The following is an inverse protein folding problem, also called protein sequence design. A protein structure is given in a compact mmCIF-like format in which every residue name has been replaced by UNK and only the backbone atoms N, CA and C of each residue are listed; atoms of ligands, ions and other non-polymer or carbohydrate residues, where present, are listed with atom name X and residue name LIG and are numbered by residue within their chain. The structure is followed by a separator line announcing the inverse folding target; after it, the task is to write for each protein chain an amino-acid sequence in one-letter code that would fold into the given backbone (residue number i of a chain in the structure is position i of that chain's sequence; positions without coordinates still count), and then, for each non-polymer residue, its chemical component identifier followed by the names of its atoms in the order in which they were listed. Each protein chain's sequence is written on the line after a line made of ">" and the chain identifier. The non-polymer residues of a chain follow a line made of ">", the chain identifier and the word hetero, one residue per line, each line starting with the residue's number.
data_IF_181316448634
#
_entry.id   IF_181316448634
#
_cell.length_a   1.000
_cell.length_b   1.000
_cell.length_c   1.000
_cell.angle_alpha   90.00
_cell.angle_beta   90.00
_cell.angle_gamma   90.00
#
_symmetry.space_group_name_H-M   'P 1'
#
loop_
_entity.id
_entity.type
_entity.pdbx_description
1 polymer ?
#
# COMPACT_ATOMS: atom_id res chain seq x y z
N UNK A 1 7.96 45.69 -18.22
CA UNK A 1 6.57 45.65 -18.03
C UNK A 1 6.33 44.40 -18.75
N UNK A 2 6.67 44.51 -19.92
CA UNK A 2 6.26 42.45 -20.41
C UNK A 2 6.50 41.67 -20.34
N UNK A 3 7.60 41.46 -19.52
CA UNK A 3 8.37 40.49 -18.65
C UNK A 3 7.26 39.93 -17.81
N UNK A 4 7.29 41.14 -16.91
CA UNK A 4 5.95 40.47 -15.96
C UNK A 4 4.29 39.81 -16.03
N UNK A 5 3.89 40.85 -17.19
CA UNK A 5 2.81 39.94 -18.67
C UNK A 5 3.32 38.68 -18.65
N UNK A 6 4.00 38.55 -19.28
CA UNK A 6 4.84 37.33 -19.66
C UNK A 6 5.12 36.05 -18.47
N UNK A 7 5.37 36.73 -17.20
CA UNK A 7 5.48 36.11 -15.96
C UNK A 7 4.24 35.37 -15.35
N UNK A 8 2.78 36.28 -15.57
CA UNK A 8 1.43 35.77 -15.44
C UNK A 8 0.80 34.73 -16.58
N UNK A 9 1.66 35.43 -17.66
CA UNK A 9 0.98 33.58 -18.55
C UNK A 9 2.09 32.66 -18.31
N UNK A 10 3.23 32.67 -17.33
CA UNK A 10 3.82 31.44 -17.34
C UNK A 10 2.99 30.43 -16.39
N UNK A 11 2.72 31.67 -15.41
CA UNK A 11 2.36 31.26 -14.06
C UNK A 11 0.77 30.85 -14.36
N UNK A 12 -0.37 30.81 -15.07
CA UNK A 12 -1.48 30.77 -15.49
C UNK A 12 -1.60 29.41 -16.08
N UNK A 13 -0.38 29.31 -17.43
CA UNK A 13 -0.58 27.92 -18.38
C UNK A 13 0.01 26.88 -17.22
N UNK A 14 1.35 27.16 -15.88
CA UNK A 14 1.25 25.90 -15.12
C UNK A 14 -0.45 25.90 -14.34
N UNK A 15 -0.77 26.80 -14.22
CA UNK A 15 -2.32 26.44 -13.65
C UNK A 15 -2.95 25.67 -14.12
N UNK A 16 -3.62 25.92 -15.26
CA UNK A 16 -4.14 25.33 -16.11
C UNK A 16 -3.53 24.09 -16.68
N UNK A 17 -2.38 23.70 -16.57
CA UNK A 17 -2.01 22.59 -17.18
C UNK A 17 -2.00 21.68 -15.50
N UNK A 18 -1.86 22.28 -14.35
CA UNK A 18 -2.40 21.45 -13.04
C UNK A 18 -3.74 21.04 -12.41
N UNK A 19 -4.48 22.19 -13.28
CA UNK A 19 -6.19 22.22 -12.81
C UNK A 19 -6.90 21.30 -13.83
N UNK A 20 -6.69 21.59 -15.09
CA UNK A 20 -7.34 21.04 -15.97
C UNK A 20 -6.41 19.51 -16.69
N UNK A 21 -7.86 18.60 -16.76
CA UNK A 21 -7.83 17.12 -16.94
C UNK A 21 -7.15 16.83 -18.22
N UNK A 22 -6.12 17.36 -19.08
CA UNK A 22 -5.93 17.37 -19.80
C UNK A 22 -5.33 16.05 -20.34
N UNK A 23 -4.28 15.28 -19.51
CA UNK A 23 -3.44 14.42 -19.75
C UNK A 23 -4.44 12.95 -19.25
N UNK A 24 -5.44 12.95 -18.17
CA UNK A 24 -6.88 12.39 -17.88
C UNK A 24 -7.51 11.90 -19.67
N UNK A 25 -7.52 13.02 -20.12
CA UNK A 25 -8.83 12.93 -21.67
C UNK A 25 -8.02 12.61 -22.59
N UNK A 26 -6.65 12.86 -22.70
CA UNK A 26 -6.02 11.93 -23.63
C UNK A 26 -5.44 10.56 -23.54
N UNK A 27 -5.20 10.33 -22.45
CA UNK A 27 -5.80 8.30 -21.73
C UNK A 27 -6.39 7.64 -22.08
N UNK A 28 -7.86 8.63 -21.97
CA UNK A 28 -9.05 8.07 -22.29
C UNK A 28 -8.84 8.31 -23.91
N UNK A 29 -9.08 9.20 -24.56
CA UNK A 29 -8.60 8.59 -26.01
C UNK A 29 -7.65 7.40 -26.69
N UNK A 30 -6.94 7.60 -26.16
CA UNK A 30 -6.04 5.98 -26.22
C UNK A 30 -6.28 4.80 -25.84
N UNK A 31 -6.70 4.91 -24.80
CA UNK A 31 -7.48 3.64 -24.41
C UNK A 31 -8.55 3.61 -25.11
N UNK A 32 -9.81 4.05 -25.02
CA UNK A 32 -10.82 3.93 -26.51
C UNK A 32 -10.44 3.85 -27.78
N UNK A 33 -9.14 4.29 -28.15
CA UNK A 33 -9.02 4.05 -29.33
C UNK A 33 -8.57 2.29 -29.82
N UNK A 34 -7.55 2.22 -28.62
CA UNK A 34 -7.05 0.86 -28.77
C UNK A 34 -8.18 0.00 -28.51
N UNK A 35 -9.11 0.05 -27.92
CA UNK A 35 -10.23 -0.98 -27.87
C UNK A 35 -11.68 -0.71 -28.98
N UNK A 36 -11.44 0.46 -29.65
CA UNK A 36 -12.34 0.36 -30.93
C UNK A 36 -11.31 -0.17 -32.07
N UNK A 37 -10.32 -0.15 -31.82
CA UNK A 37 -8.92 -1.13 -33.05
C UNK A 37 -9.58 -2.88 -32.65
N UNK A 38 -9.31 -2.82 -31.30
CA UNK A 38 -9.32 -4.38 -30.77
C UNK A 38 -10.63 -4.99 -31.26
N UNK A 39 -11.63 -4.74 -30.71
CA UNK A 39 -13.17 -4.46 -31.41
C UNK A 39 -13.54 -4.71 -32.67
N UNK A 40 -12.92 -3.76 -33.70
CA UNK A 40 -12.98 -3.73 -35.08
C UNK A 40 -12.30 -5.18 -35.76
N UNK A 41 -10.95 -5.42 -35.42
CA UNK A 41 -10.09 -6.23 -35.86
C UNK A 41 -10.48 -7.94 -35.22
N UNK A 42 -11.43 -7.84 -34.37
CA UNK A 42 -11.66 -9.09 -33.50
C UNK A 42 -12.80 -10.26 -34.69
N UNK A 43 -12.81 -11.12 -35.67
CA UNK A 43 -12.96 -11.75 -36.05
C UNK A 43 -14.28 -13.01 -35.16
N UNK A 44 -14.65 -12.90 -34.21
CA UNK A 44 -15.31 -13.65 -33.02
C UNK A 44 -17.16 -12.54 -33.14
N UNK A 45 -16.97 -11.67 -33.09
CA UNK A 45 -18.00 -10.87 -32.79
C UNK A 45 -18.99 -10.10 -33.98
N UNK A 46 -20.37 -10.41 -34.44
CA UNK A 46 -20.96 -10.28 -34.86
C UNK A 46 -20.96 -8.49 -35.14
N UNK A 47 -21.37 -8.43 -36.90
CA UNK A 47 -21.33 -6.70 -37.43
C UNK A 47 -22.37 -5.57 -36.66
N UNK A 48 -23.62 -6.52 -36.28
CA UNK A 48 -24.22 -5.65 -35.58
C UNK A 48 -24.02 -5.09 -34.20
N UNK A 49 -23.17 -6.09 -33.13
CA UNK A 49 -22.74 -6.00 -32.28
C UNK A 49 -21.73 -4.65 -31.98
N UNK A 50 -20.83 -5.11 -33.09
CA UNK A 50 -19.66 -4.19 -33.59
C UNK A 50 -20.56 -2.88 -33.43
N UNK A 51 -21.31 -2.90 -34.55
CA UNK A 51 -21.59 -1.57 -34.54
C UNK A 51 -22.83 -0.83 -33.66
N UNK A 52 -23.33 -1.17 -32.59
CA UNK A 52 -23.61 -0.76 -31.56
C UNK A 52 -22.40 -0.25 -30.49
N UNK A 53 -21.10 -0.73 -29.99
CA UNK A 53 -20.71 -0.36 -29.30
C UNK A 53 -19.30 0.57 -29.98
N UNK A 54 -19.20 0.26 -31.07
CA UNK A 54 -18.45 1.35 -31.87
C UNK A 54 -19.27 2.86 -31.96
N UNK A 55 -20.49 2.92 -31.63
CA UNK A 55 -20.55 4.18 -31.63
C UNK A 55 -20.87 4.82 -30.47
N UNK A 56 -20.65 4.10 -29.22
CA UNK A 56 -20.08 4.02 -28.42
C UNK A 56 -18.70 4.75 -27.66
N UNK A 57 -17.64 3.81 -28.39
CA UNK A 57 -16.31 4.43 -28.51
C UNK A 57 -16.50 5.78 -29.48
N UNK A 58 -17.22 6.08 -30.48
CA UNK A 58 -17.31 7.00 -31.61
C UNK A 58 -17.38 8.50 -30.77
N UNK A 59 -18.91 7.91 -29.80
CA UNK A 59 -19.42 9.42 -28.99
C UNK A 59 -18.34 9.55 -27.76
N UNK A 60 -17.50 8.70 -27.41
CA UNK A 60 -16.23 8.77 -26.48
C UNK A 60 -15.45 9.60 -27.11
N UNK A 61 -14.65 9.09 -28.39
CA UNK A 61 -13.63 10.22 -28.64
C UNK A 61 -13.90 11.23 -28.80
N UNK A 62 -15.42 11.83 -29.28
CA UNK A 62 -16.17 12.78 -29.85
C UNK A 62 -16.26 13.72 -28.55
N UNK A 63 -16.54 13.11 -27.43
CA UNK A 63 -16.96 14.20 -26.15
C UNK A 63 -15.17 14.47 -25.90
N UNK A 64 -14.48 13.39 -26.03
CA UNK A 64 -13.02 13.72 -25.38
C UNK A 64 -12.07 14.88 -26.35
N UNK A 65 -12.54 14.24 -27.77
CA UNK A 65 -12.03 15.87 -28.76
C UNK A 65 -12.33 17.42 -28.25
N UNK A 66 -14.02 16.87 -27.96
CA UNK A 66 -14.77 18.02 -27.90
C UNK A 66 -14.33 19.04 -26.64
N UNK A 67 -13.80 18.49 -25.85
CA UNK A 67 -13.61 18.87 -24.42
C UNK A 67 -12.09 19.21 -24.62
N UNK A 68 -11.06 18.80 -25.53
CA UNK A 68 -9.60 18.61 -25.56
C UNK A 68 -9.48 20.14 -26.53
N UNK A 69 -10.34 20.64 -27.39
CA UNK A 69 -10.92 21.43 -27.69
C UNK A 69 -11.59 23.37 -27.60
N UNK A 70 -12.46 22.69 -26.02
CA UNK A 70 -12.74 23.76 -25.01
C UNK A 70 -11.46 24.12 -24.39
N UNK A 71 -10.79 23.46 -23.77
CA UNK A 71 -9.45 23.67 -23.16
C UNK A 71 -8.69 24.13 -23.97
N UNK A 72 -8.34 24.23 -25.38
CA UNK A 72 -7.70 24.87 -26.34
C UNK A 72 -8.39 26.55 -26.40
N UNK A 73 -9.77 26.48 -26.55
CA UNK A 73 -10.21 27.84 -27.06
C UNK A 73 -10.17 28.08 -25.13
N UNK A 74 -10.28 28.23 -23.84
CA UNK A 74 -10.50 28.94 -22.87
C UNK A 74 -8.67 29.24 -23.14
N UNK A 75 -7.80 28.09 -22.92
CA UNK A 75 -6.41 28.90 -23.18
C UNK A 75 -5.93 29.75 -23.67
N UNK A 76 -6.74 30.14 -25.13
CA UNK A 76 -6.18 30.87 -26.46
C UNK A 76 -7.08 32.19 -25.94
N UNK A 77 -8.38 31.75 -24.99
CA UNK A 77 -9.16 33.07 -24.87
C UNK A 77 -8.52 34.09 -23.65
N UNK A 78 -7.90 32.93 -22.88
CA UNK A 78 -6.74 34.35 -21.74
C UNK A 78 -5.81 34.39 -22.44
N UNK A 79 -5.30 33.97 -23.33
CA UNK A 79 -3.99 34.59 -23.68
C UNK A 79 -4.15 35.80 -24.66
N UNK A 80 -5.50 35.61 -25.40
CA UNK A 80 -6.20 37.09 -26.28
C UNK A 80 -6.34 37.99 -25.27
N UNK A 81 -6.83 37.98 -24.04
CA UNK A 81 -7.46 38.88 -22.54
C UNK A 81 -5.75 39.67 -22.43
N UNK A 82 -5.16 38.58 -22.02
CA UNK A 82 -4.01 38.94 -21.51
C UNK A 82 -2.90 40.19 -22.39
N UNK A 83 -2.89 39.63 -23.64
CA UNK A 83 -2.64 40.54 -25.05
C UNK A 83 -3.38 41.95 -24.97
N UNK A 84 -4.42 42.00 -25.10
CA UNK A 84 -5.61 43.19 -25.13
C UNK A 84 -5.15 43.91 -23.65
N UNK A 85 -5.17 43.38 -22.68
CA UNK A 85 -5.00 44.32 -21.21
C UNK A 85 -3.15 44.42 -21.47
N UNK A 86 -1.93 43.98 -21.90
CA UNK A 86 -1.06 44.35 -22.27
C UNK A 86 -1.24 45.65 -23.59
N UNK A 87 -1.53 45.24 -24.47
CA UNK A 87 -1.95 46.76 -25.82
C UNK A 87 -2.37 48.09 -24.52
N UNK A 88 -3.11 47.96 -23.72
CA UNK A 88 -3.95 48.94 -23.09
C UNK A 88 -2.83 49.99 -22.53
N UNK A 89 -1.69 48.96 -21.93
CA UNK A 89 -0.44 49.96 -21.68
C UNK A 89 0.91 49.80 -22.05
N UNK A 90 0.49 49.98 -23.84
CA UNK A 90 1.79 50.19 -24.75
C UNK A 90 2.70 49.04 -24.76
N UNK A 91 2.38 47.74 -24.11
CA UNK A 91 3.08 46.79 -24.24
C UNK A 91 2.13 45.72 -25.02
N UNK A 92 3.22 44.65 -26.19
CA UNK A 92 3.09 44.10 -27.04
C UNK A 92 3.71 42.60 -27.03
N UNK A 93 2.71 41.96 -26.15
CA UNK A 93 2.74 40.23 -25.67
C UNK A 93 3.01 39.85 -26.92
N UNK A 94 2.32 39.90 -27.58
CA UNK A 94 2.39 38.71 -29.17
C UNK A 94 3.68 38.69 -29.30
N UNK A 95 4.19 40.28 -29.99
CA UNK A 95 5.30 40.48 -30.37
C UNK A 95 7.01 39.62 -29.25
N UNK A 96 6.22 40.18 -28.14
CA UNK A 96 7.12 39.46 -27.07
C UNK A 96 7.33 37.40 -27.08
N UNK A 97 5.99 36.67 -27.31
CA UNK A 97 5.96 35.68 -27.08
C UNK A 97 6.40 34.66 -28.52
N UNK A 98 6.23 35.75 -29.93
CA UNK A 98 6.91 34.69 -30.74
C UNK A 98 8.55 35.24 -30.86
N UNK A 99 9.24 35.32 -30.45
CA UNK A 99 10.72 35.16 -30.02
C UNK A 99 11.01 34.41 -29.32
N UNK A 100 12.49 33.42 -29.05
CA UNK A 100 12.60 32.57 -28.67
C UNK A 100 12.92 32.89 -27.51
N UNK A 101 13.32 34.12 -27.32
CA UNK A 101 13.55 34.52 -25.63
C UNK A 101 12.47 34.27 -25.04
N UNK A 102 11.07 35.24 -25.30
CA UNK A 102 10.30 35.01 -24.90
C UNK A 102 9.24 33.46 -24.56
N UNK A 103 9.48 32.67 -25.44
CA UNK A 103 9.26 30.94 -25.54
C UNK A 103 10.04 30.70 -23.85
N UNK A 104 11.34 30.66 -24.08
CA UNK A 104 12.31 30.03 -22.95
C UNK A 104 11.41 31.07 -21.63
N UNK A 105 11.05 32.11 -21.36
CA UNK A 105 10.75 32.66 -20.42
C UNK A 105 9.82 32.42 -19.75
N UNK A 106 8.91 31.80 -20.52
CA UNK A 106 7.23 31.74 -19.94
C UNK A 106 7.28 29.94 -19.86
N UNK A 107 8.27 29.63 -20.51
CA UNK A 107 8.12 27.56 -20.10
C UNK A 107 9.33 27.49 -18.92
N UNK A 108 9.82 28.36 -18.35
CA UNK A 108 11.02 28.54 -17.25
C UNK A 108 10.21 28.73 -16.30
N UNK A 109 9.18 30.18 -15.93
CA UNK A 109 8.33 30.68 -15.60
C UNK A 109 7.30 29.50 -14.78
N UNK A 110 6.56 28.84 -15.90
CA UNK A 110 5.37 27.62 -15.99
C UNK A 110 6.32 26.50 -15.15
N UNK A 111 7.69 26.13 -15.49
CA UNK A 111 7.96 24.98 -15.06
C UNK A 111 8.22 25.03 -13.88
N UNK A 112 9.18 26.55 -13.38
CA UNK A 112 9.39 26.65 -12.00
C UNK A 112 8.32 27.00 -10.96
N UNK A 113 7.29 28.02 -11.35
CA UNK A 113 5.94 27.72 -10.65
C UNK A 113 5.52 26.24 -10.17
N UNK A 114 5.11 25.56 -11.59
CA UNK A 114 4.67 23.98 -11.30
C UNK A 114 5.30 23.40 -10.09
N UNK A 115 7.03 23.29 -10.57
CA UNK A 115 7.69 22.90 -9.46
C UNK A 115 7.55 23.11 -8.16
N UNK A 116 7.47 24.35 -7.60
CA UNK A 116 7.40 25.33 -6.82
C UNK A 116 5.72 25.11 -5.69
N UNK A 117 4.79 24.77 -6.44
CA UNK A 117 3.00 24.01 -6.02
C UNK A 117 3.17 23.10 -5.91
N UNK A 118 3.54 22.20 -6.80
CA UNK A 118 4.20 20.73 -6.27
C UNK A 118 4.82 19.93 -4.80
N UNK A 119 6.23 21.53 -4.57
CA UNK A 119 6.76 20.69 -3.61
C UNK A 119 6.14 21.76 -2.57
N UNK A 120 5.36 22.70 -2.35
CA UNK A 120 4.26 23.67 -1.99
C UNK A 120 3.00 22.68 -1.47
N UNK A 121 2.67 21.29 -2.16
CA UNK A 121 2.12 20.46 -1.47
C UNK A 121 2.74 20.11 -0.85
N UNK A 122 3.03 19.85 0.50
CA UNK A 122 3.60 18.68 1.87
C UNK A 122 3.40 17.32 1.18
N UNK A 123 3.78 17.02 0.49
CA UNK A 123 3.96 15.10 0.33
C UNK A 123 5.35 14.50 0.97
N UNK A 124 5.65 13.46 1.53
CA UNK A 124 6.65 13.22 1.38
C UNK A 124 7.13 12.10 0.31
N UNK A 125 6.22 11.91 -0.56
CA UNK A 125 6.58 11.67 -1.85
C UNK A 125 6.23 12.62 -2.98
N UNK A 126 7.87 12.33 -4.12
CA UNK A 126 7.69 12.82 -5.36
C UNK A 126 6.70 12.79 -6.29
N UNK A 127 6.66 13.83 -7.28
CA UNK A 127 5.50 13.72 -8.31
C UNK A 127 5.67 12.25 -9.29
N UNK A 128 7.36 11.73 -9.39
CA UNK A 128 7.60 11.06 -10.41
C UNK A 128 7.67 9.46 -9.42
N UNK A 129 7.83 9.53 -8.42
CA UNK A 129 7.47 8.42 -7.57
C UNK A 129 5.69 8.01 -7.65
N UNK A 130 5.37 9.23 -7.85
CA UNK A 130 3.68 8.64 -7.28
C UNK A 130 2.82 8.23 -8.76
N UNK A 131 3.59 9.18 -9.53
CA UNK A 131 3.38 8.28 -10.95
C UNK A 131 3.75 6.53 -11.42
N UNK A 132 5.27 6.46 -10.91
CA UNK A 132 5.20 5.29 -10.62
C UNK A 132 4.44 3.99 -9.57
N UNK A 133 4.14 4.38 -8.63
CA UNK A 133 3.77 4.08 -7.62
C UNK A 133 1.71 3.78 -8.23
N UNK A 134 1.60 4.99 -9.08
CA UNK A 134 0.35 4.61 -9.63
C UNK A 134 0.09 3.57 -10.85
N UNK A 135 1.39 3.36 -11.79
CA UNK A 135 1.13 2.57 -12.86
C UNK A 135 1.64 1.35 -12.31
N UNK A 136 2.82 0.98 -11.45
CA UNK A 136 2.73 -0.26 -10.51
C UNK A 136 1.75 -1.13 -10.07
N UNK A 137 0.60 -0.34 -8.89
CA UNK A 137 0.15 -0.87 -8.00
C UNK A 137 -1.51 -0.59 -8.14
N UNK A 138 -1.84 0.52 -9.30
CA UNK A 138 -3.14 1.05 -9.40
C UNK A 138 -3.97 0.38 -10.50
N UNK A 139 -3.34 -0.59 -11.49
CA UNK A 139 -4.26 -1.59 -12.22
C UNK A 139 -3.15 -2.86 -12.19
N UNK A 140 -4.11 -4.26 -11.74
CA UNK A 140 -4.25 -5.47 -11.12
C UNK A 140 -3.02 -6.25 -12.47
N UNK A 141 -3.29 -5.64 -13.54
CA UNK A 141 -2.57 -6.59 -14.68
C UNK A 141 -1.15 -6.10 -14.14
N UNK A 142 -0.68 -5.07 -13.83
CA UNK A 142 0.80 -4.62 -13.77
C UNK A 142 1.46 -5.44 -12.81
N UNK A 143 1.55 -5.81 -11.61
CA UNK A 143 1.37 -6.62 -10.52
C UNK A 143 1.41 -7.88 -11.28
N UNK A 144 0.22 -9.02 -11.82
CA UNK A 144 0.55 -10.02 -12.40
C UNK A 144 1.49 -10.20 -13.42
N UNK A 145 1.46 -9.21 -14.15
CA UNK A 145 2.55 -9.51 -15.72
C UNK A 145 4.32 -9.19 -14.88
N UNK A 146 4.24 -8.48 -13.60
CA UNK A 146 5.36 -8.21 -12.89
C UNK A 146 5.44 -9.74 -12.20
N UNK A 147 4.82 -10.86 -11.82
CA UNK A 147 4.85 -11.73 -11.32
C UNK A 147 5.36 -12.97 -12.31
N UNK A 148 4.95 -12.72 -13.33
CA UNK A 148 4.72 -13.82 -14.40
C UNK A 148 6.29 -13.36 -15.44
N UNK A 149 6.69 -12.12 -15.50
CA UNK A 149 7.97 -11.60 -15.90
C UNK A 149 9.36 -12.05 -14.94
N UNK A 150 8.68 -12.00 -13.58
CA UNK A 150 10.18 -12.55 -12.30
C UNK A 150 10.16 -14.26 -12.48
N UNK A 151 8.82 -15.32 -12.42
CA UNK A 151 8.95 -16.47 -12.41
C UNK A 151 9.42 -16.83 -13.61
N UNK A 152 9.43 -16.41 -14.68
CA UNK A 152 10.02 -16.59 -15.85
C UNK A 152 11.45 -16.35 -16.05
N UNK A 153 12.03 -15.67 -15.35
CA UNK A 153 13.66 -15.04 -15.22
C UNK A 153 14.32 -16.44 -14.30
N UNK A 154 13.31 -16.33 -13.20
CA UNK A 154 14.22 -17.00 -11.93
C UNK A 154 14.06 -18.82 -12.53
N UNK A 155 14.21 -19.31 -13.32
CA UNK A 155 14.57 -20.87 -13.51
C UNK A 155 15.06 -21.80 -12.15
N UNK A 156 14.60 -21.62 -11.19
CA UNK A 156 14.04 -22.13 -9.87
C UNK A 156 12.75 -23.42 -10.05
N UNK A 157 13.70 -24.56 -10.01
CA UNK A 157 12.78 -25.08 -9.57
C UNK A 157 11.92 -25.36 -7.95
N UNK A 158 10.45 -25.33 -8.79
CA UNK A 158 9.89 -24.44 -7.11
C UNK A 158 9.46 -25.57 -6.25
N UNK A 159 10.16 -26.89 -6.38
CA UNK A 159 10.37 -27.58 -5.55
C UNK A 159 10.83 -27.18 -3.80
N UNK A 160 10.12 -25.91 -3.61
CA UNK A 160 10.32 -25.10 -2.16
C UNK A 160 11.06 -25.89 -1.42
N UNK A 161 11.62 -26.22 -0.78
CA UNK A 161 12.15 -27.14 0.17
C UNK A 161 10.57 -26.98 1.31
N UNK A 162 9.90 -27.70 1.44
CA UNK A 162 8.69 -27.74 2.45
C UNK A 162 9.28 -27.84 4.01
N UNK A 163 10.48 -27.98 4.06
CA UNK A 163 10.91 -27.36 5.52
C UNK A 163 11.95 -26.37 6.14
N UNK A 164 12.04 -25.46 5.25
CA UNK A 164 12.34 -24.31 5.51
C UNK A 164 11.18 -23.48 6.64
N UNK A 165 11.61 -23.04 7.89
CA UNK A 165 11.37 -22.58 9.26
C UNK A 165 10.83 -20.77 8.78
N UNK A 166 9.58 -20.83 7.92
CA UNK A 166 9.06 -19.63 7.51
C UNK A 166 8.58 -19.17 9.00
N UNK A 167 8.55 -17.05 9.05
CA UNK A 167 7.93 -17.07 9.69
C UNK A 167 6.88 -15.57 9.45
N UNK A 168 5.57 -16.01 9.75
CA UNK A 168 4.07 -15.06 9.37
C UNK A 168 3.91 -14.12 10.49
N UNK A 169 3.82 -13.47 10.54
CA UNK A 169 3.24 -12.32 11.75
C UNK A 169 1.84 -11.64 11.34
N UNK A 170 1.04 -11.86 11.56
CA UNK A 170 -0.57 -11.32 11.37
C UNK A 170 -1.00 -11.12 12.32
N UNK A 171 -2.13 -10.17 12.84
CA UNK A 171 -3.17 -9.46 13.35
C UNK A 171 -3.45 -8.77 13.41
N UNK A 172 -4.17 -7.82 14.47
CA UNK A 172 -4.35 -6.41 14.51
C UNK A 172 -3.42 -5.60 14.66
N UNK A 173 -3.79 -4.66 13.58
CA UNK A 173 -2.62 -3.41 13.46
C UNK A 173 -1.94 -3.10 14.80
N UNK A 174 -1.27 -2.49 15.30
CA UNK A 174 -0.92 -1.79 16.88
C UNK A 174 -0.90 -2.80 17.57
N UNK A 175 -0.64 -4.06 17.28
CA UNK A 175 -1.22 -5.16 18.51
C UNK A 175 0.64 -5.46 18.93
N UNK A 176 1.99 -5.04 17.84
CA UNK A 176 2.98 -5.29 18.20
C UNK A 176 3.77 -6.17 17.03
N UNK A 177 3.12 -6.01 15.83
CA UNK A 177 3.42 -6.64 14.76
C UNK A 177 4.79 -6.70 13.66
N UNK A 178 4.39 -5.28 13.72
CA UNK A 178 5.95 -4.57 13.20
C UNK A 178 7.20 -4.57 13.99
N UNK A 179 7.41 -4.84 15.54
CA UNK A 179 8.05 -5.08 16.66
C UNK A 179 8.15 -6.27 16.01
N UNK A 180 7.86 -7.03 16.02
CA UNK A 180 7.73 -8.88 16.25
C UNK A 180 9.05 -8.65 14.14
N UNK A 181 8.35 -8.28 13.86
CA UNK A 181 8.82 -8.02 12.19
C UNK A 181 10.53 -7.61 12.53
N UNK A 182 10.40 -6.54 12.91
CA UNK A 182 11.52 -5.80 12.92
C UNK A 182 13.20 -6.57 13.87
N UNK A 183 12.46 -7.40 14.93
CA UNK A 183 13.20 -8.19 16.05
C UNK A 183 13.97 -9.22 15.23
N UNK A 184 13.28 -9.90 14.46
CA UNK A 184 13.69 -11.02 13.41
C UNK A 184 14.20 -10.49 12.42
N UNK A 185 13.72 -9.55 11.53
CA UNK A 185 14.58 -9.30 10.67
C UNK A 185 16.25 -8.68 11.16
N UNK A 186 16.05 -8.34 12.24
CA UNK A 186 17.33 -7.91 12.95
C UNK A 186 18.17 -9.23 13.24
N UNK A 187 18.05 -10.32 12.99
CA UNK A 187 18.93 -11.42 12.88
C UNK A 187 19.59 -11.88 12.16
N UNK A 188 19.24 -10.92 10.87
CA UNK A 188 19.80 -11.57 9.42
C UNK A 188 19.54 -13.01 9.20
N UNK A 189 18.32 -13.65 10.00
CA UNK A 189 18.64 -15.22 9.46
C UNK A 189 17.28 -15.45 8.55
N UNK A 190 16.34 -14.15 8.33
CA UNK A 190 15.41 -14.49 7.66
C UNK A 190 15.43 -13.38 5.92
N UNK A 191 14.85 -13.37 4.92
CA UNK A 191 14.42 -12.57 3.61
C UNK A 191 13.45 -12.11 4.40
N UNK A 192 13.19 -11.09 4.02
CA UNK A 192 11.57 -10.14 3.63
C UNK A 192 11.31 -8.99 2.79
N UNK A 193 10.55 -8.54 2.39
CA UNK A 193 10.00 -7.49 1.37
C UNK A 193 10.63 -6.37 2.12
N UNK A 194 11.16 -5.06 1.64
CA UNK A 194 11.90 -4.20 2.38
C UNK A 194 11.47 -2.99 1.60
N UNK A 195 11.20 -1.71 1.84
CA UNK A 195 10.53 -0.55 0.90
C UNK A 195 12.21 -0.45 -0.53
N UNK A 196 13.28 -0.99 -0.49
CA UNK A 196 13.66 -1.07 -1.97
C UNK A 196 12.98 -1.77 -3.03
N UNK A 197 12.24 -2.88 -2.79
CA UNK A 197 11.33 -4.02 -3.55
C UNK A 197 10.00 -2.95 -3.91
N UNK A 198 9.71 -1.54 -3.70
CA UNK A 198 8.43 -0.59 -4.07
C UNK A 198 9.42 -0.34 -5.36
N UNK A 199 8.28 -0.28 -6.12
CA UNK A 199 6.61 -0.09 -6.33
C UNK A 199 6.50 -1.55 -6.72
N UNK A 200 7.85 -2.42 -7.26
CA UNK A 200 7.46 -3.53 -8.34
C UNK A 200 7.73 -4.71 -7.24
N UNK A 201 7.14 -5.13 -6.49
CA UNK A 201 7.15 -6.34 -5.03
C UNK A 201 6.89 -7.56 -5.58
N UNK A 202 6.46 -7.54 -6.43
CA UNK A 202 6.03 -9.42 -7.04
C UNK A 202 7.38 -9.43 -7.98
N UNK A 203 8.10 -9.07 -8.14
CA UNK A 203 9.58 -8.72 -9.13
C UNK A 203 10.54 -8.19 -8.42
N UNK A 204 10.76 -8.59 -6.75
CA UNK A 204 11.90 -7.98 -6.32
C UNK A 204 12.95 -8.30 -7.04
N UNK A 205 14.03 -8.94 -7.51
CA UNK A 205 15.09 -9.67 -8.49
C UNK A 205 15.40 -8.70 -9.61
N UNK A 206 14.39 -8.90 -10.28
CA UNK A 206 14.20 -8.20 -11.57
C UNK A 206 14.70 -6.38 -11.37
N UNK A 207 13.86 -6.67 -10.15
CA UNK A 207 13.23 -4.88 -10.03
C UNK A 207 14.66 -4.09 -9.07
N UNK A 208 15.36 -4.40 -8.17
CA UNK A 208 16.65 -4.93 -7.80
C UNK A 208 17.85 -4.74 -8.87
N UNK A 209 17.74 -5.47 -10.33
CA UNK A 209 19.17 -5.46 -10.94
C UNK A 209 18.75 -3.30 -11.41
N UNK A 210 17.37 -3.01 -11.54
CA UNK A 210 17.21 -1.73 -11.83
C UNK A 210 17.11 -0.28 -11.04
N UNK A 211 16.93 -0.81 -9.65
CA UNK A 211 16.71 0.21 -9.10
C UNK A 211 18.23 0.55 -8.22
N UNK A 212 19.44 -0.56 -8.63
CA UNK A 212 20.90 -0.54 -7.96
C UNK A 212 21.27 0.99 -8.60
N UNK A 213 20.80 1.20 -9.36
CA UNK A 213 21.50 2.42 -10.36
C UNK A 213 21.19 3.93 -9.31
N UNK A 214 20.18 3.70 -9.16
CA UNK A 214 19.04 4.83 -8.16
C UNK A 214 19.41 4.76 -6.88
N UNK A 215 19.49 3.82 -6.01
CA UNK A 215 19.45 3.74 -4.51
C UNK A 215 20.51 4.23 -3.67
N UNK A 216 21.73 4.26 -4.33
CA UNK A 216 22.68 5.24 -3.47
C UNK A 216 22.67 6.27 -3.16
N UNK A 217 21.53 7.01 -3.01
CA UNK A 217 21.24 8.41 -2.54
C UNK A 217 19.92 8.09 -1.57
N UNK A 218 19.35 7.32 -1.31
CA UNK A 218 17.98 7.37 -0.15
C UNK A 218 18.41 7.55 1.29
N UNK A 219 17.96 9.04 1.68
CA UNK A 219 18.46 9.29 2.90
C UNK A 219 17.16 8.63 3.69
N UNK A 220 17.35 8.29 4.85
CA UNK A 220 16.63 7.76 5.79
C UNK A 220 15.25 8.79 6.44
N UNK A 221 14.00 8.06 5.96
CA UNK A 221 13.02 8.71 6.10
C UNK A 221 12.12 8.35 7.34
N UNK A 222 11.24 9.28 8.07
CA UNK A 222 10.44 8.85 9.21
C UNK A 222 8.94 8.34 8.56
N UNK A 223 8.15 7.24 9.09
CA UNK A 223 7.22 6.84 8.95
C UNK A 223 6.34 7.48 8.78
N UNK A 224 5.34 7.84 7.54
CA UNK A 224 4.02 8.07 7.49
C UNK A 224 3.15 8.12 8.44
N UNK A 225 3.34 7.15 9.59
CA UNK A 225 2.82 6.78 10.72
C UNK A 225 2.24 7.44 11.84
N UNK A 226 3.58 8.10 11.59
CA UNK A 226 3.81 9.66 13.18
C UNK A 226 3.86 8.41 14.20
N UNK A 227 4.28 7.04 14.46
CA UNK A 227 5.15 6.60 15.41
C UNK A 227 6.73 7.24 15.27
N UNK A 228 7.47 7.42 16.20
CA UNK A 228 8.69 7.86 16.40
C UNK A 228 10.10 6.81 15.96
N UNK A 229 9.40 5.60 14.44
CA UNK A 229 9.78 4.43 14.31
C UNK A 229 10.50 5.09 12.61
N UNK A 230 12.21 5.60 12.40
CA UNK A 230 12.84 5.96 11.36
C UNK A 230 12.97 4.71 10.94
N UNK A 231 12.42 4.83 9.46
CA UNK A 231 12.48 3.73 8.47
C UNK A 231 13.15 4.07 7.57
N UNK A 232 14.24 2.75 7.02
CA UNK A 232 14.86 3.20 6.32
C UNK A 232 14.44 2.36 4.70
N UNK A 233 14.73 2.67 3.44
CA UNK A 233 14.66 1.92 2.36
C UNK A 233 15.18 0.17 2.80
N UNK A 234 15.91 -0.46 3.50
CA UNK A 234 16.02 -1.28 3.66
C UNK A 234 15.55 -2.07 4.93
N UNK A 235 14.24 -1.21 5.57
CA UNK A 235 13.51 -1.53 6.51
C UNK A 235 12.54 -2.58 5.93
N UNK A 236 12.34 -3.48 6.61
CA UNK A 236 11.02 -4.57 6.19
C UNK A 236 9.76 -3.86 6.33
N UNK A 237 8.79 -4.53 5.62
CA UNK A 237 7.16 -3.88 5.00
C UNK A 237 6.25 -4.77 4.98
N UNK A 238 4.79 -4.43 5.16
CA UNK A 238 3.98 -5.65 4.88
C UNK A 238 3.63 -5.36 3.40
N UNK A 239 4.16 -5.84 3.00
CA UNK A 239 3.90 -5.68 1.29
C UNK A 239 3.72 -6.73 0.20
N UNK A 240 3.82 -8.38 1.56
CA UNK A 240 2.86 -8.84 0.89
C UNK A 240 1.34 -9.13 -0.18
N UNK A 241 0.71 -8.40 0.90
CA UNK A 241 -0.65 -7.96 1.10
C UNK A 241 -1.14 -7.92 -0.76
N UNK A 242 0.11 -7.02 -1.69
CA UNK A 242 0.01 -6.96 -2.89
C UNK A 242 -0.42 -8.37 -3.91
N UNK A 243 0.17 -9.49 -3.35
CA UNK A 243 0.47 -10.41 -4.12
C UNK A 243 -1.13 -11.19 -3.49
N UNK A 244 -1.67 -11.22 -2.73
CA UNK A 244 -3.40 -11.83 -2.25
C UNK A 244 -3.86 -10.77 -3.02
N UNK A 245 -4.16 -9.45 -2.94
CA UNK A 245 -4.61 -8.36 -4.19
C UNK A 245 -4.82 -8.58 -4.93
N UNK A 246 -3.22 -8.96 -5.69
CA UNK A 246 -3.46 -8.90 -7.44
C UNK A 246 -4.25 -10.56 -7.27
N UNK A 247 -3.97 -11.79 -6.82
CA UNK A 247 -4.61 -13.10 -7.43
C UNK A 247 -6.30 -13.56 -6.58
N UNK A 248 -6.21 -13.36 -5.54
CA UNK A 248 -7.38 -13.24 -4.66
C UNK A 248 -8.14 -11.80 -4.15
N UNK A 249 -7.92 -10.48 -4.63
CA UNK A 249 -8.40 -9.89 -4.27
C UNK A 249 -10.14 -9.34 -3.94
N UNK A 250 -11.09 -9.99 -5.49
CA UNK A 250 -12.26 -9.75 -5.57
C UNK A 250 -12.94 -10.81 -4.65
N UNK A 251 -11.85 -12.04 -4.21
CA UNK A 251 -12.95 -13.04 -2.99
C UNK A 251 -12.49 -12.65 -1.78
N UNK A 252 -11.95 -11.34 -1.18
CA UNK A 252 -11.68 -11.08 0.28
C UNK A 252 -12.13 -9.72 0.37
N UNK A 253 -11.57 -8.78 -0.56
CA UNK A 253 -11.61 -7.20 -0.61
C UNK A 253 -13.48 -7.00 -0.95
N UNK A 254 -14.18 -6.95 0.19
CA UNK A 254 -15.11 -6.36 -0.58
C UNK A 254 -15.41 -4.59 -0.22
N UNK A 255 -16.83 -4.07 -0.48
CA UNK A 255 -16.74 -2.67 -0.56
C UNK A 255 -16.56 -2.12 0.74
N UNK A 256 -17.14 -2.75 1.86
CA UNK A 256 -17.22 -1.61 2.55
C UNK A 256 -16.82 -2.81 4.05
N UNK A 257 -15.85 -3.96 3.52
CA UNK A 257 -15.37 -5.48 4.88
C UNK A 257 -13.96 -5.82 4.11
N UNK A 258 -13.42 -6.93 4.83
CA UNK A 258 -12.98 -8.03 4.66
C UNK A 258 -13.62 -9.53 5.17
N UNK A 259 -13.83 -10.39 4.30
CA UNK A 259 -14.27 -11.21 4.32
C UNK A 259 -12.86 -12.66 4.20
N UNK A 260 -13.32 -14.09 5.51
CA UNK A 260 -11.89 -14.78 5.16
C UNK A 260 -12.47 -15.18 3.62
N UNK A 261 -11.33 -15.84 3.96
CA UNK A 261 -11.35 -16.75 2.33
C UNK A 261 -10.00 -18.23 2.28
N UNK A 262 -10.53 -19.16 1.12
CA UNK A 262 -9.49 -20.05 0.84
C UNK A 262 -8.73 -19.95 -0.49
N UNK A 263 -7.46 -19.65 0.00
CA UNK A 263 -7.18 -20.08 -1.86
C UNK A 263 -6.69 -21.16 -2.63
N UNK A 264 -7.59 -20.77 -3.58
CA UNK A 264 -6.96 -22.47 -4.80
C UNK A 264 -5.72 -22.97 -5.23
N UNK A 265 -5.88 -24.45 -5.30
CA UNK A 265 -4.27 -25.13 -5.80
C UNK A 265 -3.42 -24.01 -6.59
N UNK A 266 -3.97 -23.48 -7.44
CA UNK A 266 -3.22 -22.57 -7.90
C UNK A 266 -2.75 -21.55 -7.36
N UNK A 267 -3.14 -20.61 -7.15
CA UNK A 267 -3.06 -19.86 -5.95
C UNK A 267 -2.16 -19.86 -5.04
N UNK A 268 -1.83 -21.06 -4.71
CA UNK A 268 -0.93 -21.55 -3.66
C UNK A 268 -0.05 -21.77 -4.14
N UNK A 269 0.50 -22.64 -5.39
CA UNK A 269 1.37 -22.51 -6.08
C UNK A 269 1.95 -21.60 -6.19
N UNK A 270 1.42 -20.45 -7.01
CA UNK A 270 2.03 -18.91 -7.28
C UNK A 270 2.51 -18.38 -5.72
N UNK A 271 1.96 -18.32 -4.56
CA UNK A 271 2.28 -18.62 -3.46
C UNK A 271 3.72 -18.80 -2.93
N UNK A 272 4.16 -19.82 -3.19
CA UNK A 272 4.92 -20.47 -2.89
C UNK A 272 6.25 -20.22 -3.83
N UNK A 273 6.00 -20.07 -5.45
CA UNK A 273 6.55 -19.10 -6.51
C UNK A 273 7.08 -18.30 -5.48
N UNK A 274 6.12 -17.22 -4.93
CA UNK A 274 6.85 -15.70 -4.65
C UNK A 274 7.33 -15.97 -3.89
N UNK A 275 7.45 -16.81 -2.96
CA UNK A 275 8.40 -16.86 -1.39
C UNK A 275 9.31 -17.28 -1.82
N UNK A 276 9.65 -18.22 -2.76
CA UNK A 276 10.56 -18.86 -3.42
C UNK A 276 11.94 -17.38 -3.64
N UNK A 277 11.12 -17.12 -4.95
CA UNK A 277 11.61 -15.13 -5.45
C UNK A 277 11.67 -14.68 -4.54
N UNK A 278 11.62 -14.20 -3.63
CA UNK A 278 11.74 -13.42 -2.53
C UNK A 278 12.75 -13.71 -1.58
N UNK A 279 13.00 -15.40 -1.29
CA UNK A 279 14.43 -15.74 -0.56
C UNK A 279 15.50 -16.23 -1.15
N UNK A 280 15.30 -16.22 -2.45
CA UNK A 280 16.04 -16.68 -3.79
C UNK A 280 17.06 -15.04 -3.80
N UNK A 281 18.50 -15.12 -3.62
CA UNK A 281 19.62 -14.43 -3.89
C UNK A 281 20.44 -14.37 -4.68
N UNK A 282 20.40 -14.06 -5.86
CA UNK A 282 21.34 -14.31 -7.11
C UNK A 282 22.51 -13.30 -6.48
N UNK A 283 22.62 -12.73 -5.69
CA UNK A 283 23.60 -12.13 -5.17
C UNK A 283 25.13 -12.38 -4.25
N UNK A 284 24.13 -13.23 -3.24
CA UNK A 284 25.06 -13.72 -2.29
C UNK A 284 25.90 -14.89 -2.65
N UNK A 285 25.82 -15.31 -2.99
CA UNK A 285 26.81 -17.11 -3.72
C UNK A 285 26.78 -17.81 -2.64
N UNK A 286 26.04 -17.95 -1.76
CA UNK A 286 25.63 -18.94 -0.60
C UNK A 286 24.76 -19.63 -0.91
N UNK A 287 24.80 -20.89 -0.67
CA UNK A 287 24.20 -22.39 -1.08
C UNK A 287 22.53 -22.41 -0.15
N UNK A 288 22.87 -21.53 1.16
CA UNK A 288 21.80 -21.59 2.38
C UNK A 288 20.61 -20.45 1.37
N UNK A 289 19.34 -20.89 0.96
CA UNK A 289 18.18 -19.59 0.97
C UNK A 289 18.01 -19.53 2.36
N UNK A 290 17.60 -18.45 2.62
CA UNK A 290 17.58 -17.67 4.38
C UNK A 290 15.44 -18.21 4.16
N UNK A 291 15.21 -18.60 5.52
CA UNK A 291 13.50 -18.15 5.27
C UNK A 291 12.87 -17.17 5.17
N UNK A 292 11.89 -17.15 4.91
CA UNK A 292 11.00 -15.74 4.66
C UNK A 292 10.34 -15.21 6.01
N UNK A 293 10.13 -14.19 6.19
CA UNK A 293 9.49 -13.59 7.21
C UNK A 293 8.65 -12.24 6.25
N UNK A 294 7.52 -12.20 6.32
CA UNK A 294 6.20 -11.68 6.63
C UNK A 294 5.45 -11.07 7.68
N UNK A 295 5.29 -10.21 7.75
CA UNK A 295 4.20 -8.98 7.94
C UNK A 295 2.78 -8.88 7.07
N UNK A 296 2.17 -9.59 7.76
CA UNK A 296 0.29 -9.00 6.90
C UNK A 296 -0.90 -8.87 8.00
N UNK A 297 -1.47 -8.25 8.41
CA UNK A 297 -2.46 -8.04 8.87
C UNK A 297 -3.45 -8.97 8.62
N UNK A 298 -4.15 -9.04 7.73
CA UNK A 298 -4.82 -9.21 6.38
C UNK A 298 -4.86 -10.96 6.26
N UNK A 299 -3.52 -11.64 6.86
CA UNK A 299 -3.49 -13.15 6.46
C UNK A 299 -4.31 -13.33 7.98
N UNK A 300 -4.72 -13.07 8.81
CA UNK A 300 -5.89 -13.67 9.88
C UNK A 300 -6.86 -14.24 8.91
N UNK A 301 -7.30 -13.77 7.74
CA UNK A 301 -8.44 -14.16 6.65
C UNK A 301 -8.07 -15.20 6.21
N UNK A 302 -6.91 -16.29 6.45
CA UNK A 302 -6.02 -16.82 5.04
C UNK A 302 -5.39 -17.73 5.99
N UNK A 303 -5.43 -17.92 7.19
CA UNK A 303 -4.34 -18.51 7.62
C UNK A 303 -4.38 -20.00 7.33
N UNK A 304 -5.39 -20.86 6.70
CA UNK A 304 -5.53 -22.32 6.43
C UNK A 304 -5.23 -22.17 5.23
N UNK A 305 -4.95 -21.35 3.91
CA UNK A 305 -3.90 -21.12 3.14
C UNK A 305 -2.46 -21.18 3.42
N UNK A 306 -1.86 -20.10 4.27
CA UNK A 306 -1.08 -20.34 4.68
C UNK A 306 -0.19 -21.37 5.19
N UNK A 307 -1.33 -22.04 6.00
CA UNK A 307 -0.64 -23.88 6.49
C UNK A 307 -0.29 -24.69 5.44
N UNK A 308 -1.47 -24.24 4.08
CA UNK A 308 -1.01 -25.43 3.16
C UNK A 308 -0.09 -25.29 2.38
N UNK A 309 0.22 -23.66 2.09
CA UNK A 309 1.11 -23.44 1.36
C UNK A 309 2.58 -23.73 2.12
N UNK A 310 2.54 -23.58 3.39
CA UNK A 310 3.70 -23.89 4.45
C UNK A 310 3.33 -24.63 5.52
N UNK A 311 3.55 -25.42 5.52
CA UNK A 311 3.12 -26.77 6.60
C UNK A 311 4.12 -26.80 7.66
N UNK A 312 5.38 -26.43 7.71
CA UNK A 312 6.48 -25.83 8.41
C UNK A 312 6.62 -24.10 9.18
N UNK A 313 5.81 -23.86 8.83
CA UNK A 313 5.45 -22.02 8.93
C UNK A 313 5.33 -22.04 10.32
N UNK A 314 5.80 -21.03 11.05
CA UNK A 314 5.55 -20.69 12.04
C UNK A 314 4.87 -19.50 12.31
N UNK A 315 3.39 -19.08 12.62
CA UNK A 315 2.55 -18.06 12.49
C UNK A 315 2.50 -17.30 13.67
N UNK A 316 2.49 -16.01 13.64
CA UNK A 316 2.72 -15.34 15.04
C UNK A 316 1.69 -14.02 14.85
N UNK A 317 1.17 -14.23 16.34
CA UNK A 317 -0.25 -13.63 16.43
C UNK A 317 -0.30 -13.11 17.53
N UNK A 318 0.22 -11.39 17.65
CA UNK A 318 0.15 -10.79 18.70
C UNK A 318 -1.09 -10.19 19.04
N UNK A 319 -1.29 -10.40 20.29
CA UNK A 319 -2.23 -9.70 21.34
C UNK A 319 -2.09 -8.83 22.28
N UNK A 320 -2.70 -7.57 22.51
CA UNK A 320 -2.10 -6.64 23.50
C UNK A 320 -3.70 -6.39 24.33
N UNK A 321 -3.54 -5.77 25.52
CA UNK A 321 -4.56 -5.78 26.64
C UNK A 321 -5.31 -5.03 25.88
N UNK A 322 -6.97 -5.10 25.88
CA UNK A 322 -7.79 -4.59 24.89
C UNK A 322 -7.95 -3.15 25.05
N UNK A 323 -8.20 -2.46 26.28
CA UNK A 323 -8.50 -1.15 26.32
C UNK A 323 -7.50 -0.63 26.17
N UNK A 324 -6.03 -0.72 26.28
CA UNK A 324 -5.04 -0.25 25.13
C UNK A 324 -4.73 0.01 23.86
N UNK A 325 -4.83 -1.49 23.33
CA UNK A 325 -5.14 -1.59 22.03
C UNK A 325 -6.27 -0.92 21.46
N UNK A 326 -7.31 -1.18 21.60
CA UNK A 326 -8.39 -0.43 20.77
C UNK A 326 -8.32 1.25 20.64
N UNK A 327 -7.74 1.05 22.34
CA UNK A 327 -7.45 3.04 21.92
C UNK A 327 -6.19 3.33 21.29
N UNK A 328 -5.26 2.57 20.83
CA UNK A 328 -4.52 2.83 19.95
C UNK A 328 -4.95 2.56 18.57
N UNK A 329 -5.84 1.56 18.09
CA UNK A 329 -6.58 1.64 16.70
C UNK A 329 -7.11 2.75 16.68
N UNK A 330 -7.87 3.63 17.35
CA UNK A 330 -8.49 4.41 17.12
C UNK A 330 -8.16 6.04 17.26
N UNK A 331 -7.16 5.93 17.93
CA UNK A 331 -5.64 7.14 17.86
C UNK A 331 -5.10 7.37 16.03
N UNK A 332 -4.78 5.73 15.61
CA UNK A 332 -4.61 5.46 14.67
C UNK A 332 -5.06 6.27 13.39
N UNK A 333 -6.60 5.47 13.90
CA UNK A 333 -7.57 6.16 12.57
C UNK A 333 -8.05 7.22 12.22
N UNK A 334 -7.87 7.76 13.60
CA UNK A 334 -8.28 9.62 13.95
C UNK A 334 -7.19 10.45 12.67
N UNK A 335 -5.67 9.54 13.24
CA UNK A 335 -4.52 10.61 12.61
C UNK A 335 -4.85 10.19 11.48
N UNK A 336 -5.28 9.08 10.73
CA UNK A 336 -5.21 8.73 9.10
C UNK A 336 -6.50 9.82 8.71
N UNK A 337 -7.29 9.73 8.97
CA UNK A 337 -8.36 10.69 8.63
C UNK A 337 -8.31 11.77 8.35
N UNK A 338 -7.01 12.74 9.61
CA UNK A 338 -5.91 14.13 9.16
C UNK A 338 -5.59 13.59 7.92
N UNK A 339 -4.37 12.90 7.98
CA UNK A 339 -3.52 12.28 6.69
C UNK A 339 -4.37 12.80 5.77
N UNK A 340 -5.43 11.91 5.21
CA UNK A 340 -5.90 11.64 3.74
C UNK A 340 -6.74 12.64 3.89
N UNK A 341 -6.89 13.37 4.46
CA UNK A 341 -7.72 14.75 4.60
C UNK A 341 -6.77 16.31 4.02
N UNK A 342 -5.33 16.04 4.46
CA UNK A 342 -4.27 16.56 3.96
C UNK A 342 -3.76 16.09 2.53
N UNK A 343 -3.86 15.15 2.47
CA UNK A 343 -3.31 14.60 1.06
C UNK A 343 -3.83 13.41 0.49
N UNK A 344 -4.83 13.72 -0.43
CA UNK A 344 -5.83 11.94 -1.31
C UNK A 344 -4.96 11.15 -1.36
N UNK A 345 -3.22 11.74 -1.62
CA UNK A 345 -2.30 10.51 -2.16
C UNK A 345 -2.55 9.20 -1.08
N UNK A 346 -2.35 9.42 -0.17
CA UNK A 346 -2.48 8.77 1.18
C UNK A 346 -3.27 7.79 1.04
N UNK A 347 -4.65 8.21 0.74
CA UNK A 347 -5.73 7.12 0.72
C UNK A 347 -5.67 6.33 -0.38
N UNK A 348 -5.45 6.88 -1.63
CA UNK A 348 -5.06 5.86 -2.85
C UNK A 348 -4.43 4.81 -2.93
N UNK A 349 -2.65 5.27 -1.88
CA UNK A 349 -1.96 4.41 -1.98
C UNK A 349 -1.80 3.15 -0.79
N UNK A 350 -2.69 3.59 0.51
CA UNK A 350 -2.84 2.69 1.30
C UNK A 350 -3.67 1.87 0.65
N UNK A 351 -4.91 2.17 -0.46
CA UNK A 351 -6.08 0.90 -0.59
C UNK A 351 -5.34 0.48 -2.29
N UNK A 352 -4.22 0.98 -2.79
CA UNK A 352 -3.44 0.24 -3.58
C UNK A 352 -2.63 -0.99 -2.64
N UNK A 353 -2.08 -1.00 -1.56
CA UNK A 353 -1.61 -1.91 -1.04
C UNK A 353 -2.51 -2.89 -0.19
N UNK A 354 -3.73 -2.56 -0.42
CA UNK A 354 -4.83 -3.33 0.29
C UNK A 354 -4.83 -2.80 1.98
N UNK A 355 -4.10 -2.10 2.42
CA UNK A 355 -4.08 -1.33 3.58
C UNK A 355 -5.61 -0.31 3.96
N UNK A 356 -6.61 -1.27 4.43
CA UNK A 356 -7.79 -1.13 4.95
C UNK A 356 -8.10 -0.99 6.36
N UNK A 357 -6.91 -0.70 7.42
CA UNK A 357 -7.11 -1.13 8.94
C UNK A 357 -7.64 0.72 9.46
N UNK A 358 -7.38 1.38 8.54
CA UNK A 358 -7.73 2.74 8.97
C UNK A 358 -7.98 4.47 7.92
N UNK A 359 -8.57 4.72 8.78
CA UNK A 359 -8.91 6.38 7.68
C UNK A 359 -10.39 5.87 6.78
N UNK A 360 -10.24 6.90 5.90
CA UNK A 360 -11.69 6.64 5.50
C UNK A 360 -12.21 5.99 3.92
N UNK A 361 -10.90 4.89 4.17
CA UNK A 361 -11.40 3.82 3.54
C UNK A 361 -11.32 2.34 4.10
N UNK A 362 -11.64 2.87 5.63
CA UNK A 362 -11.30 1.96 6.52
C UNK A 362 -12.39 0.49 6.25
N UNK A 363 -12.30 -0.54 6.34
CA UNK A 363 -13.08 -2.14 5.80
C UNK A 363 -12.99 -2.90 7.44
N UNK A 364 -13.75 -2.84 8.18
CA UNK A 364 -13.56 -4.38 9.14
C UNK A 364 -13.46 -5.83 8.69
N UNK A 365 -12.86 -6.51 9.40
CA UNK A 365 -13.02 -7.93 9.22
C UNK A 365 -14.78 -8.55 9.48
N UNK A 366 -15.45 -9.09 8.61
CA UNK A 366 -16.56 -9.51 8.51
C UNK A 366 -16.02 -11.24 8.49
N UNK A 367 -16.44 -11.33 9.94
CA UNK A 367 -15.59 -13.20 9.83
C UNK A 367 -16.88 -14.07 9.76
N UNK A 368 -18.29 -13.52 9.73
CA UNK A 368 -19.15 -14.48 10.04
C UNK A 368 -20.31 -13.33 9.38
N UNK A 369 -21.49 -13.42 9.05
CA UNK A 369 -22.48 -13.10 8.82
C UNK A 369 -23.37 -12.51 9.98
N UNK A 370 -22.91 -12.93 10.86
CA UNK A 370 -23.26 -12.14 12.33
C UNK A 370 -22.66 -11.56 13.16
N UNK A 371 -21.75 -10.71 12.65
CA UNK A 371 -20.64 -9.83 13.00
C UNK A 371 -21.18 -9.41 12.74
N UNK A 372 -21.55 -8.32 13.78
CA UNK A 372 -21.83 -6.98 13.95
C UNK A 372 -20.90 -5.79 14.73
N UNK A 373 -20.75 -4.24 14.33
CA UNK A 373 -20.07 -3.18 14.32
C UNK A 373 -20.78 -2.24 15.03
N UNK A 374 -20.80 -0.96 15.52
CA UNK A 374 -21.51 0.06 16.02
C UNK A 374 -20.92 1.10 14.57
N UNK A 375 -21.75 1.49 14.11
CA UNK A 375 -22.12 2.21 13.39
C UNK A 375 -21.13 3.34 13.00
N UNK A 376 -20.30 3.87 14.53
CA UNK A 376 -19.52 5.02 14.62
C UNK A 376 -17.69 5.30 14.72
N UNK A 377 -17.12 5.18 13.90
CA UNK A 377 -15.69 4.48 13.81
C UNK A 377 -14.99 5.24 14.83
N UNK A 378 -15.35 6.42 15.04
CA UNK A 378 -14.64 7.03 15.59
C UNK A 378 -15.17 7.23 16.99
N UNK A 379 -15.65 5.84 17.83
CA UNK A 379 -15.72 5.52 19.14
C UNK A 379 -14.96 4.59 19.61
N UNK A 380 -14.74 4.33 20.69
CA UNK A 380 -13.50 3.09 20.93
C UNK A 380 -14.43 2.32 21.69
N UNK A 381 -15.62 2.19 21.76
CA UNK A 381 -16.40 0.50 21.47
C UNK A 381 -16.37 -0.02 20.34
N UNK A 382 -16.58 0.88 19.49
CA UNK A 382 -15.89 0.65 17.92
C UNK A 382 -14.87 -0.81 17.79
N UNK A 383 -14.00 0.31 18.66
CA UNK A 383 -12.38 -1.07 18.20
C UNK A 383 -12.39 -1.29 19.30
N UNK A 384 -12.78 -2.19 20.36
CA UNK A 384 -13.22 -2.25 21.01
C UNK A 384 -13.88 -3.96 20.53
N UNK A 385 -15.12 -3.88 20.02
CA UNK A 385 -15.54 -5.00 18.82
C UNK A 385 -14.79 -5.48 17.92
N UNK A 386 -14.10 -3.97 17.32
CA UNK A 386 -13.25 -4.78 16.12
C UNK A 386 -11.81 -5.95 16.87
N UNK A 387 -11.37 -5.79 18.21
CA UNK A 387 -10.69 -6.40 19.02
C UNK A 387 -11.29 -7.87 19.37
N UNK A 388 -12.56 -7.67 19.86
CA UNK A 388 -13.50 -9.10 20.34
C UNK A 388 -13.98 -9.80 19.02
N UNK A 389 -14.38 -9.09 18.29
CA UNK A 389 -14.53 -10.05 16.70
C UNK A 389 -13.39 -11.16 16.63
N UNK A 390 -12.26 -10.18 16.43
CA UNK A 390 -11.26 -11.19 15.97
C UNK A 390 -10.23 -12.06 16.73
N UNK A 391 -10.12 -11.38 17.96
CA UNK A 391 -9.78 -12.49 18.72
C UNK A 391 -10.55 -13.85 19.12
N UNK A 392 -11.98 -13.52 19.04
CA UNK A 392 -12.56 -14.69 19.37
C UNK A 392 -12.55 -15.84 18.27
N UNK A 393 -12.83 -15.04 16.84
CA UNK A 393 -12.44 -15.91 15.51
C UNK A 393 -11.41 -16.56 15.61
N UNK A 394 -10.11 -16.33 15.51
CA UNK A 394 -8.88 -16.43 15.89
C UNK A 394 -8.94 -17.44 16.86
N UNK A 395 -9.52 -17.92 18.05
CA UNK A 395 -9.29 -18.56 18.96
C UNK A 395 -10.33 -19.86 18.56
N UNK A 396 -11.34 -19.93 17.74
CA UNK A 396 -12.05 -20.73 17.13
C UNK A 396 -11.61 -21.61 16.04
N UNK A 397 -10.75 -20.45 15.14
CA UNK A 397 -10.37 -20.83 14.23
C UNK A 397 -8.99 -21.22 13.46
N UNK A 398 -8.05 -20.43 14.25
CA UNK A 398 -6.85 -20.50 14.15
C UNK A 398 -5.89 -22.10 14.09
N UNK A 399 -5.81 -22.23 12.84
CA UNK A 399 -4.80 -23.92 12.63
C UNK A 399 -3.63 -23.54 13.97
N UNK A 400 -3.28 -25.00 14.54
CA UNK A 400 -2.21 -25.99 15.53
C UNK A 400 -1.03 -24.65 15.39
N UNK A 401 -0.53 -24.58 14.40
CA UNK A 401 0.48 -23.46 13.52
C UNK A 401 0.65 -21.96 14.69
N UNK A 402 -0.20 -22.35 14.80
CA UNK A 402 -0.29 -20.11 15.03
C UNK A 402 0.19 -20.14 16.66
N UNK A 403 1.07 -19.73 17.08
CA UNK A 403 1.18 -18.97 18.48
C UNK A 403 0.93 -17.42 18.88
N UNK A 404 0.62 -17.66 19.60
CA UNK A 404 0.12 -16.32 20.24
C UNK A 404 1.16 -15.75 21.23
N UNK A 405 1.16 -14.22 20.83
CA UNK A 405 2.40 -13.51 21.39
C UNK A 405 1.50 -12.70 22.47
N UNK A 406 2.11 -12.70 23.67
CA UNK A 406 1.34 -11.24 24.49
C UNK A 406 2.70 -9.77 24.39
N UNK A 407 1.93 -9.26 23.99
CA UNK A 407 2.76 -7.35 23.79
C UNK A 407 3.07 -7.10 25.38
N UNK A 408 2.28 -7.40 26.51
CA UNK A 408 2.61 -7.20 27.67
C UNK A 408 3.83 -7.97 28.15
N UNK A 409 4.03 -9.27 28.40
CA UNK A 409 4.70 -9.98 28.36
C UNK A 409 6.58 -9.71 27.65
N UNK A 410 6.10 -9.71 26.23
CA UNK A 410 6.96 -9.17 25.53
C UNK A 410 7.89 -7.92 25.66
N UNK A 411 7.19 -7.02 26.18
CA UNK A 411 7.71 -5.59 27.32
C UNK A 411 8.16 -5.79 28.32
N UNK A 412 7.90 -6.45 29.18
CA UNK A 412 7.83 -6.72 30.64
C UNK A 412 9.19 -7.70 30.60
N UNK A 413 8.75 -8.45 29.99
CA UNK A 413 10.36 -9.73 29.94
C UNK A 413 10.57 -9.59 28.80
N UNK A 414 11.44 -8.61 27.77
CA UNK A 414 12.02 -9.15 26.44
C UNK A 414 13.09 -9.52 26.05
N UNK A 415 14.30 -10.14 26.96
CA UNK A 415 14.95 -10.91 26.63
C UNK A 415 14.66 -12.12 26.36
N UNK A 416 13.96 -12.95 27.82
CA UNK A 416 13.31 -14.30 27.71
C UNK A 416 12.33 -14.33 27.22
N UNK A 417 11.12 -13.58 26.80
CA UNK A 417 9.72 -14.01 26.08
C UNK A 417 10.68 -13.88 24.40
N UNK A 418 11.91 -12.92 23.99
CA UNK A 418 12.48 -13.09 22.67
C UNK A 418 13.74 -14.49 22.66
N UNK A 419 13.89 -15.16 23.74
CA UNK A 419 14.75 -16.16 23.37
C UNK A 419 13.56 -17.70 23.35
N UNK A 420 12.62 -17.46 23.59
CA UNK A 420 11.34 -18.15 23.47
C UNK A 420 11.18 -18.58 22.13
N UNK A 421 10.51 -17.34 21.71
CA UNK A 421 10.43 -16.80 20.27
C UNK A 421 11.27 -17.62 19.32
N UNK A 422 12.71 -17.12 19.66
CA UNK A 422 13.72 -17.59 18.94
C UNK A 422 13.83 -19.18 18.65
N UNK A 423 13.63 -19.96 19.87
CA UNK A 423 13.69 -21.13 20.30
C UNK A 423 12.89 -22.07 18.96
N UNK A 424 11.22 -21.10 18.98
CA UNK A 424 10.07 -21.78 18.52
C UNK A 424 10.69 -21.62 17.06
N UNK A 425 11.46 -20.37 16.46
CA UNK A 425 11.79 -20.20 14.91
C UNK A 425 12.90 -21.11 14.68
N UNK A 426 13.84 -21.60 15.73
CA UNK A 426 14.59 -22.14 15.29
C UNK A 426 15.82 -21.35 15.16
N UNK A 427 15.55 -20.33 15.80
CA UNK A 427 17.23 -19.10 15.16
C UNK A 427 18.04 -19.12 16.65
N UNK A 428 19.13 -18.71 16.44
CA UNK A 428 19.97 -18.21 17.31
C UNK A 428 19.05 -16.67 17.78
N UNK A 429 19.17 -16.75 19.77
CA UNK A 429 18.68 -15.36 19.87
C UNK A 429 19.26 -14.05 19.56
N UNK A 430 20.22 -14.08 19.21
CA UNK A 430 21.36 -12.91 19.12
C UNK A 430 20.97 -11.73 17.75
N UNK A 431 20.46 -10.20 18.56
CA UNK A 431 19.88 -9.73 17.83
C UNK A 431 20.93 -8.51 18.08
N UNK A 432 21.45 -7.53 16.61
CA UNK A 432 22.29 -6.43 16.91
C UNK A 432 21.35 -5.26 16.53
N UNK A 433 21.40 -4.47 17.48
CA UNK A 433 20.95 -2.86 17.03
C UNK A 433 18.93 -3.25 16.90
N UNK A 434 18.53 -3.52 17.57
CA UNK A 434 16.84 -4.16 17.89
C UNK A 434 16.74 -2.82 18.70
N UNK A 435 15.23 -2.74 18.75
CA UNK A 435 14.28 -1.45 19.24
C UNK A 435 14.28 -1.47 20.43
N UNK A 436 14.43 -0.63 21.00
CA UNK A 436 14.19 -0.62 23.05
C UNK A 436 12.92 -1.45 22.98
N UNK A 437 12.53 -1.82 23.76
CA UNK A 437 10.60 -2.91 24.03
C UNK A 437 10.71 -1.52 25.20
N UNK A 438 9.37 -0.72 24.93
CA UNK A 438 9.01 -0.59 26.56
C UNK A 438 7.14 -0.28 25.97
N UNK A 439 6.83 -0.54 27.39
CA UNK A 439 5.59 -0.95 27.26
C UNK A 439 5.48 0.52 28.31
N UNK A 440 4.07 1.04 27.10
CA UNK A 440 3.91 2.16 27.64
C UNK A 440 2.10 2.40 27.61
N UNK A 441 1.64 2.57 29.13
CA UNK A 441 0.08 2.49 29.44
C UNK A 441 0.13 3.89 29.18
N UNK A 442 -1.15 4.12 28.37
CA UNK A 442 -1.89 5.35 28.21
C UNK A 442 -3.14 5.97 29.24
N UNK A 443 -3.32 7.01 29.16
CA UNK A 443 -4.71 7.26 29.79
C UNK A 443 -5.74 7.37 28.58
N UNK A 444 -6.92 6.82 28.91
CA UNK A 444 -7.60 6.53 27.92
C UNK A 444 -9.28 7.25 28.41
N UNK A 445 -9.26 8.34 27.84
CA UNK A 445 -10.34 9.56 28.78
C UNK A 445 -11.49 9.25 27.65
N UNK A 446 -11.89 8.29 26.34
CA UNK A 446 -12.85 7.46 26.13
C UNK A 446 -13.97 6.97 26.67
N UNK A 447 -15.22 7.20 26.34
CA UNK A 447 -16.10 6.37 26.80
C UNK A 447 -16.09 4.82 26.16
N UNK A 448 -16.53 4.17 26.88
CA UNK A 448 -16.59 2.91 26.78
C UNK A 448 -17.76 1.63 26.97
N UNK A 449 -18.18 0.66 26.26
CA UNK A 449 -19.51 -0.21 26.77
C UNK A 449 -18.61 -1.07 27.60
N UNK A 450 -19.26 -0.92 29.19
CA UNK A 450 -18.54 -1.82 30.33
C UNK A 450 -18.90 -3.08 30.03
N UNK A 451 -19.79 -3.72 29.50
CA UNK A 451 -20.39 -5.62 29.45
C UNK A 451 -19.56 -5.83 27.95
N UNK A 452 -18.97 -5.31 26.98
CA UNK A 452 -17.93 -5.80 26.23
C UNK A 452 -16.98 -5.61 26.58
N UNK A 453 -16.14 -4.64 27.19
CA UNK A 453 -14.78 -4.12 28.35
C UNK A 453 -15.02 -5.88 29.29
N UNK A 454 -16.12 -6.11 29.98
CA UNK A 454 -15.92 -7.24 30.46
C UNK A 454 -15.51 -8.69 29.59
N UNK A 455 -16.48 -8.73 28.32
CA UNK A 455 -16.09 -9.97 27.58
C UNK A 455 -14.34 -10.02 26.80
N UNK A 456 -14.39 -8.58 26.83
CA UNK A 456 -12.83 -8.37 26.12
C UNK A 456 -11.81 -8.49 27.22
N UNK A 457 -12.28 -8.64 28.32
CA UNK A 457 -11.27 -9.22 29.42
C UNK A 457 -10.87 -10.90 29.83
N UNK A 458 -12.01 -11.34 29.54
CA UNK A 458 -12.51 -12.46 29.84
C UNK A 458 -11.71 -13.08 28.81
N UNK A 459 -11.64 -12.73 27.49
CA UNK A 459 -11.07 -13.38 26.22
C UNK A 459 -9.59 -13.07 26.18
N UNK A 460 -8.81 -11.75 26.61
CA UNK A 460 -7.84 -11.46 26.80
C UNK A 460 -6.83 -12.66 28.16
N UNK A 461 -7.64 -12.90 28.83
CA UNK A 461 -7.17 -14.18 30.08
C UNK A 461 -7.39 -15.16 28.80
N UNK A 462 -8.34 -15.78 28.57
CA UNK A 462 -8.24 -16.92 27.75
C UNK A 462 -7.08 -16.97 26.88
N UNK A 463 -6.44 -16.04 26.28
CA UNK A 463 -5.41 -15.82 25.39
C UNK A 463 -4.08 -15.68 25.76
N UNK A 464 -4.29 -14.91 27.37
CA UNK A 464 -2.92 -15.40 28.30
C UNK A 464 -2.51 -16.41 28.62
N UNK A 465 -3.76 -17.70 28.74
CA UNK A 465 -3.63 -18.88 28.62
C UNK A 465 -2.88 -19.53 28.32
N UNK A 466 -3.72 -19.68 26.67
CA UNK A 466 -3.29 -20.33 25.46
C UNK A 466 -1.23 -19.27 25.84
N UNK A 467 -1.08 -18.25 25.67
CA UNK A 467 0.31 -17.84 24.81
C UNK A 467 1.28 -18.08 26.89
N UNK A 468 0.64 -19.40 27.54
CA UNK A 468 1.78 -19.78 28.35
C UNK A 468 2.12 -20.98 28.52
N UNK A 469 1.75 -21.48 27.04
CA UNK A 469 2.20 -22.61 26.75
C UNK A 469 3.53 -22.41 25.57
N UNK A 470 4.17 -20.89 25.32
CA UNK A 470 4.72 -20.55 25.41
C UNK A 470 6.49 -20.80 25.89
#
# INVERSE_FOLDING_TARGET
>A
MVWILAGFVGIFGGEFFLRVPILKTLRVMKVTGQNARRLFLSPSICDEKKEKVMRVYALRMFTSTLLLFFYLVVLVGILAVLHLAGRLVGLDLFVFLSTPVGLIYVTMVSSIYTVMKLKARRSDYGLLSRILHTIALGNRSVPEASFDFEQGQLKIETEAEPLASHVFICGLARAGTTLLMRRFYATSSYRSLTYADMPFVLMPNIWAKFSAINNAKAVKQRRAHGDDLLVDINSPEALEEVFWKTFCGDQYIGANSLIPMDADDETIGKFRAYVTAITYNEREATDDLLPYLSKNNNNILRLNSITRAFPHAHILIPYREPLQHAYSLLRQHRNFLKQQKEDPFVRKYMTWLAHHEFGSDHRPFMFSDNTEYSSNTDSLTYWLEVWVNTYSWLLEHAPSAVTYVSYEKLCAKPESTWQDLCAIAGIAPHVMGADVIQLTWRDVPEAYDAALMTRANKLYEVLSVHARSL
#
